data_IF_276885400057
#
_entry.id   IF_276885400057
#
_cell.length_a   1.000
_cell.length_b   1.000
_cell.length_c   1.000
_cell.angle_alpha   90.00
_cell.angle_beta   90.00
_cell.angle_gamma   90.00
#
_symmetry.space_group_name_H-M   'P 1'
#
loop_
_entity.id
_entity.type
_entity.pdbx_description
1 polymer ?
#
# COMPACT_ATOMS: atom_id res chain seq x y z
N UNK A 1 29.49 12.77 1.97
CA UNK A 1 29.01 11.81 2.66
C UNK A 1 26.99 11.59 2.86
N UNK A 2 26.82 10.39 1.57
CA UNK A 2 25.65 10.21 1.98
C UNK A 2 24.88 10.05 3.12
N UNK A 3 24.02 10.16 3.88
CA UNK A 3 23.96 9.88 5.03
C UNK A 3 22.31 9.25 4.68
N UNK A 4 21.88 7.98 5.09
CA UNK A 4 20.67 6.97 4.86
C UNK A 4 20.17 7.42 6.39
N UNK A 5 19.21 7.50 6.87
CA UNK A 5 18.38 7.21 8.10
C UNK A 5 17.08 6.66 8.15
N UNK A 6 16.63 5.64 8.63
CA UNK A 6 15.48 5.50 8.90
C UNK A 6 15.13 5.02 10.25
N UNK A 7 13.40 5.05 10.25
CA UNK A 7 12.93 4.66 11.99
C UNK A 7 11.27 3.81 11.38
N UNK A 8 10.92 3.17 12.00
CA UNK A 8 10.00 2.52 12.32
C UNK A 8 9.40 2.18 13.76
N UNK A 9 8.25 2.58 14.04
CA UNK A 9 7.22 2.37 15.47
C UNK A 9 6.39 2.25 15.23
N UNK A 10 5.80 0.96 15.93
CA UNK A 10 4.87 0.37 16.00
C UNK A 10 3.98 0.37 17.86
N UNK A 11 2.94 1.37 17.58
CA UNK A 11 1.74 1.08 18.73
C UNK A 11 0.69 -0.18 18.76
N UNK A 12 0.49 -0.67 19.51
CA UNK A 12 -0.28 -1.61 20.01
C UNK A 12 -1.10 -1.94 20.99
N UNK A 13 -2.46 -1.59 21.01
CA UNK A 13 -3.57 -1.66 22.23
C UNK A 13 -4.37 -2.19 21.92
N UNK A 14 -4.74 -3.24 22.99
CA UNK A 14 -6.40 -4.10 23.24
C UNK A 14 -7.02 -2.82 24.11
N UNK A 15 -7.93 -2.25 22.82
CA UNK A 15 -8.69 -1.54 23.67
C UNK A 15 -9.78 -2.13 24.35
N UNK A 16 -10.77 -3.10 23.98
CA UNK A 16 -11.38 -3.92 24.73
C UNK A 16 -10.82 -5.47 24.24
N UNK A 17 -10.86 -7.18 24.72
CA UNK A 17 -11.11 -8.33 24.66
C UNK A 17 -11.34 -8.42 23.40
N UNK A 18 -12.46 -7.61 22.31
CA UNK A 18 -12.73 -7.72 20.87
C UNK A 18 -11.97 -6.60 20.30
N UNK A 19 -11.56 -5.64 20.67
CA UNK A 19 -11.04 -4.73 19.96
C UNK A 19 -9.54 -4.46 20.22
N UNK A 20 -8.67 -4.51 18.74
CA UNK A 20 -7.06 -3.95 18.86
C UNK A 20 -6.79 -2.68 17.76
N UNK A 21 -6.37 -2.20 18.11
CA UNK A 21 -5.78 -0.73 17.31
C UNK A 21 -4.42 -1.15 17.13
N UNK A 22 -3.95 -1.08 16.37
CA UNK A 22 -2.03 -0.73 15.63
C UNK A 22 -2.34 0.92 15.11
N UNK A 23 -1.68 0.83 15.62
CA UNK A 23 -0.57 2.68 15.16
C UNK A 23 0.89 2.23 14.28
N UNK A 24 0.69 2.30 13.17
CA UNK A 24 2.03 1.83 12.39
C UNK A 24 3.17 3.77 12.01
N UNK A 25 4.09 4.16 12.17
CA UNK A 25 4.75 5.16 11.54
C UNK A 25 5.94 4.83 11.16
N UNK A 26 6.00 5.02 9.69
CA UNK A 26 7.75 5.11 9.42
C UNK A 26 8.13 6.68 9.01
N UNK A 27 9.27 6.70 9.16
CA UNK A 27 10.11 8.14 8.41
C UNK A 27 11.25 7.41 7.95
N UNK A 28 11.75 7.93 6.64
CA UNK A 28 13.21 7.85 6.26
C UNK A 28 13.41 9.30 5.40
N UNK A 29 14.82 9.14 5.38
CA UNK A 29 15.64 10.22 5.09
C UNK A 29 16.98 9.37 4.17
N UNK A 30 16.91 9.89 2.94
CA UNK A 30 18.28 9.59 1.81
C UNK A 30 18.56 11.17 1.88
N UNK A 31 20.14 11.15 2.09
CA UNK A 31 20.75 12.18 1.71
C UNK A 31 21.90 12.43 0.37
N UNK A 32 21.40 13.29 -0.50
CA UNK A 32 22.14 13.49 -1.76
C UNK A 32 22.06 12.58 -2.88
N UNK A 33 20.74 11.96 -3.16
CA UNK A 33 20.19 11.48 -4.10
C UNK A 33 20.31 11.60 -5.41
N UNK A 34 20.37 11.07 -6.84
CA UNK A 34 19.90 12.15 -7.39
C UNK A 34 18.67 11.65 -8.28
N UNK A 35 17.66 12.64 -8.49
CA UNK A 35 16.36 12.70 -8.64
C UNK A 35 16.24 12.92 -10.10
N UNK A 36 15.59 12.09 -10.65
CA UNK A 36 14.71 12.05 -12.18
C UNK A 36 13.79 11.68 -12.17
N UNK A 37 12.95 12.72 -12.38
CA UNK A 37 11.10 12.19 -12.43
C UNK A 37 10.64 13.80 -12.82
N UNK A 38 9.19 13.97 -12.86
CA UNK A 38 8.27 14.68 -13.28
C UNK A 38 8.50 16.17 -12.64
N UNK A 39 9.27 16.05 -11.38
CA UNK A 39 9.63 17.29 -10.65
C UNK A 39 10.77 17.92 -11.35
N UNK A 40 11.88 17.06 -11.20
CA UNK A 40 12.96 16.90 -10.63
C UNK A 40 13.80 16.34 -11.60
N UNK A 41 14.66 17.09 -12.58
CA UNK A 41 15.39 16.55 -13.63
C UNK A 41 16.92 16.66 -13.52
N UNK A 42 17.37 15.44 -13.19
CA UNK A 42 19.00 15.38 -12.70
C UNK A 42 19.39 15.92 -11.98
N UNK A 43 18.79 16.62 -10.44
CA UNK A 43 18.94 16.98 -9.41
C UNK A 43 19.85 15.88 -8.66
N UNK A 44 20.46 16.35 -7.86
CA UNK A 44 21.15 15.87 -5.90
C UNK A 44 20.05 16.88 -5.53
N UNK A 45 19.43 15.76 -4.61
CA UNK A 45 18.55 16.64 -3.84
C UNK A 45 18.47 15.78 -2.59
N UNK A 46 18.31 16.03 -0.78
CA UNK A 46 17.86 15.17 -0.02
C UNK A 46 16.16 15.04 -0.35
N UNK A 47 16.09 13.65 0.25
CA UNK A 47 14.46 12.92 0.12
C UNK A 47 14.58 12.67 1.05
N UNK A 48 12.44 12.86 1.83
CA UNK A 48 12.27 12.43 2.60
C UNK A 48 11.00 11.90 2.16
N UNK A 49 10.18 10.81 3.49
CA UNK A 49 9.41 10.02 3.28
C UNK A 49 9.01 9.40 4.54
N UNK A 50 7.58 9.49 4.27
CA UNK A 50 6.48 9.04 5.86
C UNK A 50 5.48 8.65 5.80
N UNK A 51 5.00 7.70 6.79
CA UNK A 51 3.79 6.84 6.64
C UNK A 51 3.49 6.89 8.29
N UNK A 52 1.74 7.43 8.07
CA UNK A 52 1.42 7.30 9.09
C UNK A 52 -0.49 5.98 8.82
N UNK A 53 -0.34 4.77 9.27
CA UNK A 53 -1.07 3.86 9.10
C UNK A 53 -1.48 3.22 10.46
N UNK A 54 -2.91 3.23 10.08
CA UNK A 54 -4.11 2.70 11.66
C UNK A 54 -4.90 1.92 11.22
N UNK A 55 -4.89 0.80 12.22
CA UNK A 55 -5.85 -0.42 11.96
C UNK A 55 -6.72 -0.71 13.11
N UNK A 56 -7.80 -0.89 12.68
CA UNK A 56 -9.08 -1.15 13.99
C UNK A 56 -9.26 -2.69 13.81
N UNK A 57 -8.94 -3.91 14.21
CA UNK A 57 -9.71 -5.20 14.49
C UNK A 57 -11.03 -5.00 15.30
N UNK A 58 -11.91 -5.30 14.76
CA UNK A 58 -12.68 -5.94 15.96
C UNK A 58 -14.01 -7.47 16.05
N UNK A 59 -13.86 -7.97 16.67
CA UNK A 59 -14.15 -9.64 16.88
C UNK A 59 -15.66 -9.44 16.93
N UNK A 60 -16.41 -9.80 15.86
CA UNK A 60 -17.72 -9.80 15.41
C UNK A 60 -18.62 -10.78 16.22
N UNK A 61 -18.05 -12.25 15.57
CA UNK A 61 -17.73 -13.71 16.73
C UNK A 61 -16.73 -14.50 16.78
N UNK A 62 -16.78 -15.39 17.50
CA UNK A 62 -15.04 -16.16 17.25
C UNK A 62 -14.95 -16.81 16.19
N UNK A 63 -16.18 -16.78 14.63
CA UNK A 63 -15.78 -17.19 13.30
C UNK A 63 -15.14 -15.95 12.43
N UNK A 64 -15.78 -14.83 13.08
CA UNK A 64 -15.92 -13.45 11.99
C UNK A 64 -14.95 -12.45 12.58
N UNK A 65 -14.25 -12.00 12.29
CA UNK A 65 -13.41 -10.40 12.32
C UNK A 65 -13.73 -9.54 11.48
N UNK A 66 -13.85 -8.00 11.47
CA UNK A 66 -13.87 -7.42 10.52
C UNK A 66 -12.05 -5.98 10.97
N UNK A 67 -12.06 -5.71 10.05
CA UNK A 67 -10.69 -4.62 9.97
C UNK A 67 -10.83 -3.77 8.96
N UNK A 68 -10.79 -2.77 9.47
CA UNK A 68 -10.53 -1.16 8.97
C UNK A 68 -8.47 -0.94 9.09
N UNK A 69 -8.52 -0.36 7.92
CA UNK A 69 -7.12 -0.01 7.77
C UNK A 69 -7.34 1.35 7.16
N UNK A 70 -6.83 2.11 7.54
CA UNK A 70 -6.40 4.09 7.31
C UNK A 70 -4.83 4.24 6.97
N UNK A 71 -4.62 4.86 5.97
CA UNK A 71 -2.77 4.89 5.52
C UNK A 71 -3.09 5.76 4.66
N UNK A 72 -1.81 7.15 5.61
CA UNK A 72 -1.64 8.19 4.43
C UNK A 72 0.15 7.71 4.43
N UNK A 73 0.42 8.45 3.57
CA UNK A 73 1.92 8.14 2.84
C UNK A 73 2.86 9.70 2.04
N UNK A 74 3.57 9.81 2.38
CA UNK A 74 4.01 11.15 1.60
C UNK A 74 5.38 10.77 1.54
N UNK A 75 5.58 10.93 -0.12
CA UNK A 75 7.17 11.20 -0.62
C UNK A 75 7.44 12.14 -1.13
N UNK A 76 8.25 12.88 -0.36
CA UNK A 76 8.39 14.78 -1.10
C UNK A 76 9.39 14.51 -2.05
N UNK A 77 9.79 13.91 -2.34
CA UNK A 77 11.20 14.08 -3.53
C UNK A 77 10.22 12.75 -4.87
N UNK A 78 9.55 12.35 -4.29
CA UNK A 78 9.07 10.89 -5.61
C UNK A 78 10.35 10.50 -5.74
N UNK A 79 11.15 9.86 -4.83
CA UNK A 79 12.50 8.97 -4.55
C UNK A 79 11.77 7.21 -4.25
N UNK A 80 10.63 7.01 -3.17
CA UNK A 80 10.90 6.10 -2.53
C UNK A 80 9.53 5.19 -3.58
N UNK A 81 8.57 6.22 -4.08
CA UNK A 81 7.53 5.48 -4.33
C UNK A 81 7.61 5.86 -6.36
N UNK A 82 8.32 4.68 -7.14
CA UNK A 82 8.14 4.95 -8.01
C UNK A 82 7.25 4.23 -9.17
N UNK A 83 6.55 5.41 -10.37
CA UNK A 83 5.10 5.12 -10.38
C UNK A 83 4.77 3.60 -10.24
N UNK A 84 3.16 3.01 -9.65
CA UNK A 84 2.52 1.96 -9.96
C UNK A 84 2.71 1.10 -11.53
N UNK A 85 3.06 1.87 -12.34
CA UNK A 85 3.66 1.00 -13.42
C UNK A 85 4.43 0.58 -13.97
N UNK A 86 5.34 0.27 -12.76
CA UNK A 86 6.94 -0.37 -12.96
C UNK A 86 7.51 -0.27 -14.13
N UNK A 87 7.75 1.05 -14.80
CA UNK A 87 8.26 1.45 -16.07
C UNK A 87 9.14 0.17 -16.70
N UNK A 88 10.51 0.55 -15.75
CA UNK A 88 11.46 -0.37 -15.99
C UNK A 88 11.33 -1.75 -16.14
N UNK A 89 10.51 -2.01 -15.34
CA UNK A 89 9.83 -3.53 -15.72
C UNK A 89 9.09 -4.28 -16.93
N UNK A 90 8.42 -2.61 -17.34
CA UNK A 90 7.49 -2.69 -18.69
C UNK A 90 8.22 -2.63 -19.67
N UNK A 91 9.38 -1.65 -19.94
CA UNK A 91 10.43 -1.52 -20.57
C UNK A 91 11.28 -2.37 -20.88
N UNK A 92 11.73 -3.29 -20.18
CA UNK A 92 12.54 -4.53 -20.20
C UNK A 92 11.92 -6.11 -20.20
N UNK A 93 10.72 -5.82 -20.54
CA UNK A 93 9.64 -6.87 -20.18
C UNK A 93 10.26 -7.76 -18.55
N UNK A 94 10.82 -7.70 -17.99
CA UNK A 94 11.13 -8.21 -16.75
C UNK A 94 9.84 -8.36 -16.22
N UNK A 95 9.32 -9.80 -15.95
CA UNK A 95 8.67 -10.07 -15.26
C UNK A 95 7.12 -10.20 -15.75
N UNK A 96 6.98 -10.67 -16.85
CA UNK A 96 5.96 -11.26 -17.92
C UNK A 96 4.45 -9.97 -17.75
N UNK A 97 5.19 -8.80 -17.00
CA UNK A 97 4.11 -7.69 -17.19
C UNK A 97 4.12 -6.72 -18.28
N UNK A 98 3.37 -7.69 -19.42
CA UNK A 98 3.33 -6.29 -20.55
C UNK A 98 1.98 -5.31 -20.61
N UNK A 99 2.83 -4.21 -19.94
CA UNK A 99 2.54 -2.80 -19.84
C UNK A 99 2.46 -2.52 -20.95
N UNK A 100 1.81 -2.12 -22.11
CA UNK A 100 1.43 -1.70 -23.74
C UNK A 100 1.74 0.15 -23.33
N UNK A 101 2.92 0.43 -22.66
CA UNK A 101 2.71 1.89 -22.89
C UNK A 101 2.73 2.78 -24.14
N UNK A 102 1.96 3.34 -24.56
CA UNK A 102 2.13 3.98 -26.03
C UNK A 102 2.84 5.87 -25.61
N UNK A 103 3.44 6.17 -24.42
CA UNK A 103 3.90 6.97 -23.83
C UNK A 103 5.49 7.20 -23.84
N UNK A 104 5.75 8.58 -23.92
CA UNK A 104 7.42 8.98 -23.83
C UNK A 104 7.68 8.23 -21.92
N UNK A 105 8.51 7.16 -21.83
CA UNK A 105 9.11 7.10 -20.53
C UNK A 105 9.01 7.95 -19.67
N UNK A 106 9.62 9.13 -19.96
CA UNK A 106 9.95 10.39 -18.97
C UNK A 106 8.42 10.68 -18.29
N UNK A 107 7.12 10.44 -19.08
CA UNK A 107 6.22 11.07 -18.04
C UNK A 107 5.46 9.86 -17.37
N UNK A 108 5.87 8.90 -16.65
CA UNK A 108 5.76 7.87 -15.93
C UNK A 108 6.65 7.65 -14.66
N UNK A 109 7.51 8.48 -14.47
CA UNK A 109 8.47 8.37 -13.44
C UNK A 109 7.99 8.60 -12.13
N UNK A 110 8.56 8.44 -10.81
CA UNK A 110 8.22 8.73 -9.78
C UNK A 110 7.74 9.90 -9.54
N UNK A 111 6.52 10.46 -9.44
CA UNK A 111 6.13 12.26 -8.67
C UNK A 111 6.17 12.18 -7.01
N UNK A 112 6.57 13.66 -6.63
CA UNK A 112 6.36 14.04 -5.05
C UNK A 112 4.85 13.95 -5.18
N UNK A 113 3.74 13.01 -3.72
CA UNK A 113 3.14 13.42 -4.01
C UNK A 113 2.31 12.50 -2.66
N UNK A 114 1.25 12.80 -1.93
CA UNK A 114 0.35 12.23 -1.17
C UNK A 114 -0.35 10.94 -1.38
N UNK A 115 -0.24 9.39 -0.72
CA UNK A 115 -0.58 8.66 -1.26
C UNK A 115 -1.76 8.47 0.14
N UNK A 116 -3.17 7.89 0.02
CA UNK A 116 -3.80 7.86 0.87
C UNK A 116 -4.90 6.05 0.81
N UNK A 117 -5.08 5.47 1.21
CA UNK A 117 -6.15 4.54 1.12
C UNK A 117 -6.80 4.27 2.53
N UNK A 118 -7.64 3.75 2.22
CA UNK A 118 -8.48 3.29 3.36
C UNK A 118 -9.15 1.76 2.86
N UNK A 119 -8.84 0.46 3.31
CA UNK A 119 -9.78 -0.65 3.39
C UNK A 119 -10.33 -0.96 4.47
N UNK A 120 -11.13 -1.88 4.21
CA UNK A 120 -12.52 -2.54 4.87
C UNK A 120 -11.99 -4.06 4.38
N UNK A 121 -12.29 -4.95 5.63
CA UNK A 121 -12.09 -6.24 5.27
C UNK A 121 -12.72 -7.45 6.42
N UNK A 122 -13.11 -8.66 6.08
CA UNK A 122 -13.60 -9.75 6.66
C UNK A 122 -12.22 -10.71 6.86
N UNK A 123 -12.29 -11.21 7.94
CA UNK A 123 -11.35 -12.37 8.31
C UNK A 123 -12.34 -13.07 9.00
N UNK A 124 -13.07 -14.84 7.78
CA UNK A 124 -14.17 -14.87 8.01
C UNK A 124 -13.32 -16.81 7.80
N UNK A 125 -13.96 -17.63 9.21
CA UNK A 125 -13.05 -19.00 9.28
C UNK A 125 -14.41 -19.93 9.04
N UNK A 126 -14.48 -19.78 7.49
CA UNK A 126 -16.03 -20.12 6.86
C UNK A 126 -15.77 -21.69 7.25
N UNK A 127 -15.30 -22.52 7.36
CA UNK A 127 -15.00 -23.96 7.69
C UNK A 127 -15.50 -24.15 9.29
N UNK A 128 -15.36 -23.28 10.34
CA UNK A 128 -15.81 -23.39 11.82
C UNK A 128 -17.74 -22.91 11.02
N UNK A 129 -18.11 -21.81 10.73
CA UNK A 129 -19.09 -20.93 10.51
C UNK A 129 -20.12 -22.09 9.82
N UNK A 130 -19.67 -23.07 8.74
CA UNK A 130 -20.26 -23.77 8.09
C UNK A 130 -20.63 -25.42 8.49
N UNK A 131 -19.87 -25.39 9.72
CA UNK A 131 -19.41 -26.86 10.78
C UNK A 131 -19.57 -27.94 9.07
N UNK A 132 -18.21 -27.64 8.50
CA UNK A 132 -17.79 -28.76 7.15
C UNK A 132 -16.95 -29.66 7.80
N UNK A 133 -17.52 -30.80 7.58
CA UNK A 133 -16.52 -32.12 7.85
C UNK A 133 -15.47 -32.51 7.36
N UNK A 134 -14.58 -31.68 7.04
CA UNK A 134 -13.43 -32.20 6.10
C UNK A 134 -12.48 -31.66 6.97
N UNK A 135 -11.62 -32.18 7.52
CA UNK A 135 -10.52 -31.32 8.57
C UNK A 135 -9.80 -30.39 8.32
N UNK A 136 -9.04 -31.06 6.55
CA UNK A 136 -7.95 -30.03 6.10
C UNK A 136 -8.94 -28.58 5.80
N UNK A 137 -9.83 -28.37 5.52
CA UNK A 137 -11.34 -27.20 5.50
C UNK A 137 -10.92 -26.42 6.96
N UNK A 138 -10.89 -26.93 7.61
CA UNK A 138 -11.20 -26.34 8.84
C UNK A 138 -10.40 -25.40 9.38
N UNK A 139 -9.31 -24.86 8.63
CA UNK A 139 -8.24 -24.30 8.96
C UNK A 139 -8.31 -23.26 7.99
N UNK A 140 -9.23 -22.93 7.31
CA UNK A 140 -9.63 -22.08 6.22
C UNK A 140 -10.32 -20.48 6.60
N UNK A 141 -9.41 -20.12 6.21
CA UNK A 141 -9.92 -18.47 6.09
C UNK A 141 -10.33 -17.77 4.66
N UNK A 142 -11.04 -16.68 4.96
CA UNK A 142 -11.68 -15.98 3.59
C UNK A 142 -11.49 -14.67 4.04
N UNK A 143 -10.92 -13.82 3.02
CA UNK A 143 -10.49 -12.47 3.46
C UNK A 143 -11.08 -11.52 2.55
N UNK A 144 -12.27 -11.33 2.28
CA UNK A 144 -12.41 -10.40 1.54
C UNK A 144 -12.93 -9.44 1.74
N UNK A 145 -12.06 -8.09 0.78
CA UNK A 145 -11.86 -6.65 1.33
C UNK A 145 -11.84 -6.07 0.23
N UNK A 146 -12.48 -4.38 0.45
CA UNK A 146 -12.59 -3.33 -0.48
C UNK A 146 -11.37 -2.30 -0.06
N UNK A 147 -10.48 -2.44 -0.80
CA UNK A 147 -10.04 -0.72 -0.80
C UNK A 147 -9.71 0.65 -1.83
N UNK A 148 -9.83 1.82 -0.95
CA UNK A 148 -9.87 2.90 -2.11
C UNK A 148 -8.58 3.28 -1.63
N UNK A 149 -7.73 3.76 -2.87
CA UNK A 149 -6.98 4.56 -2.75
C UNK A 149 -6.59 5.85 -3.57
N UNK A 150 -5.90 6.88 -3.55
CA UNK A 150 -6.00 8.08 -3.57
C UNK A 150 -4.60 8.54 -3.64
N UNK A 151 -4.32 9.58 -4.82
CA UNK A 151 -2.99 10.35 -5.04
C UNK A 151 -2.91 11.49 -5.23
N UNK A 152 -2.09 12.27 -4.50
CA UNK A 152 -2.38 13.69 -4.86
C UNK A 152 -1.14 14.39 -5.03
N UNK A 153 -0.59 14.26 -6.25
CA UNK A 153 0.76 14.70 -6.65
C UNK A 153 0.94 16.31 -5.93
N UNK A 154 2.31 16.50 -5.02
CA UNK A 154 2.57 17.76 -4.62
C UNK A 154 2.30 18.96 -5.62
N UNK A 155 2.88 18.48 -6.79
CA UNK A 155 3.78 19.82 -7.73
C UNK A 155 3.27 19.17 -9.66
N UNK A 156 2.33 17.95 -9.62
CA UNK A 156 2.19 17.07 -11.30
C UNK A 156 0.61 17.05 -11.05
N UNK A 157 -0.17 18.36 -10.75
CA UNK A 157 -1.74 17.97 -11.04
C UNK A 157 -2.35 17.22 -12.22
N UNK A 158 -1.29 17.08 -13.47
CA UNK A 158 -1.95 16.11 -14.62
C UNK A 158 -1.55 14.74 -13.78
N UNK A 159 -0.74 14.39 -12.88
CA UNK A 159 -0.42 13.07 -12.34
C UNK A 159 -1.32 12.37 -12.19
N UNK A 160 -1.90 10.93 -12.92
CA UNK A 160 -3.12 10.22 -12.61
C UNK A 160 -2.25 8.73 -12.79
N UNK A 161 -2.58 8.32 -11.38
CA UNK A 161 -1.37 6.72 -11.76
C UNK A 161 -2.38 5.66 -11.87
N UNK A 162 -3.77 5.90 -11.61
CA UNK A 162 -4.51 4.72 -12.14
C UNK A 162 -5.14 4.82 -12.92
N UNK A 163 -4.85 4.31 -13.88
CA UNK A 163 -5.39 4.18 -15.63
C UNK A 163 -6.23 5.62 -16.02
N UNK A 164 -5.55 6.87 -15.48
CA UNK A 164 -5.77 8.20 -15.81
C UNK A 164 -6.43 8.47 -14.93
N UNK A 165 -7.11 8.18 -13.88
CA UNK A 165 -7.25 8.89 -12.55
C UNK A 165 -6.45 8.97 -11.25
N UNK A 166 -6.73 9.51 -10.23
CA UNK A 166 -6.57 9.99 -9.07
C UNK A 166 -6.61 8.92 -8.20
N UNK A 167 -7.54 8.06 -8.24
CA UNK A 167 -8.22 7.19 -7.36
C UNK A 167 -8.52 6.06 -8.50
N UNK A 168 -8.70 4.84 -7.00
CA UNK A 168 -9.30 3.44 -7.69
C UNK A 168 -10.06 3.22 -6.57
N UNK A 169 -10.60 2.12 -6.58
CA UNK A 169 -11.15 1.17 -5.62
C UNK A 169 -11.29 -0.15 -6.17
N UNK A 170 -10.56 -1.21 -5.36
CA UNK A 170 -10.24 -2.84 -5.12
C UNK A 170 -10.59 -3.13 -4.45
N UNK A 171 -11.32 -4.69 -5.39
CA UNK A 171 -11.83 -5.79 -4.54
C UNK A 171 -10.43 -6.86 -4.43
N UNK A 172 -10.60 -7.17 -3.33
CA UNK A 172 -9.84 -8.81 -3.70
C UNK A 172 -10.38 -9.94 -2.58
N UNK A 173 -10.16 -10.78 -2.69
CA UNK A 173 -10.32 -12.36 -1.96
C UNK A 173 -9.06 -13.06 -1.47
N UNK A 174 -8.87 -13.37 -0.52
CA UNK A 174 -7.17 -13.78 0.00
C UNK A 174 -7.96 -15.23 0.95
N UNK A 175 -7.72 -16.10 0.28
CA UNK A 175 -7.65 -17.75 0.47
C UNK A 175 -6.32 -18.06 1.73
N UNK A 176 -6.65 -18.28 3.10
CA UNK A 176 -5.08 -18.68 3.72
C UNK A 176 -5.88 -20.04 4.51
N UNK A 177 -5.00 -21.10 3.84
CA UNK A 177 -4.92 -22.36 4.11
C UNK A 177 -3.72 -22.96 5.02
N UNK A 178 -3.70 -22.43 6.44
CA UNK A 178 -2.36 -23.05 7.07
C UNK A 178 -2.61 -24.97 6.95
N UNK A 179 -0.89 -25.43 7.00
CA UNK A 179 -0.90 -26.82 6.47
C UNK A 179 0.14 -26.83 8.19
#
# INVERSE_FOLDING_TARGET
SEIWAFYNIVFQHRITPKTLFVLHHVYGYAGGVLLNNLKYTNVIKDAEWMSAIAHLYYDLTENVSVGFRGEWYRDDAGFRNPSPFRIAAAANNVNGTAISYAGNLSSVTATPADYYAATIGLNWKIARSLRLKWDWLKKLNLRPNIRYDRVDALDAPAYRPFAGNKDQILFSLDFMLPF
#
